data_IF_347682296933
#
_entry.id   IF_347682296933
#
_cell.length_a   1.000
_cell.length_b   1.000
_cell.length_c   1.000
_cell.angle_alpha   90.00
_cell.angle_beta   90.00
_cell.angle_gamma   90.00
#
_symmetry.space_group_name_H-M   'P 1'
#
loop_
_entity.id
_entity.type
_entity.pdbx_description
1 polymer ?
#
# COMPACT_ATOMS: atom_id res chain seq x y z
N UNK A 1 -23.79 3.87 13.63
CA UNK A 1 -23.59 2.66 13.02
C UNK A 1 -21.99 3.04 13.29
N UNK A 2 -20.74 1.71 13.52
CA UNK A 2 -19.29 1.67 13.45
C UNK A 2 -19.02 0.74 12.79
N UNK A 3 -18.08 1.34 11.77
CA UNK A 3 -17.84 0.37 11.15
C UNK A 3 -16.23 0.29 11.28
N UNK A 4 -16.10 -1.03 11.18
CA UNK A 4 -14.71 -1.63 11.74
C UNK A 4 -13.69 -1.17 10.77
N UNK A 5 -13.72 -0.82 9.92
CA UNK A 5 -12.20 -0.77 8.92
C UNK A 5 -12.38 -1.55 7.49
N UNK A 6 -12.02 -1.33 6.59
CA UNK A 6 -11.27 -1.99 5.36
C UNK A 6 -12.74 -1.99 4.57
N UNK A 7 -12.86 -1.01 4.14
CA UNK A 7 -13.82 -0.34 3.27
C UNK A 7 -13.32 -0.60 1.65
N UNK A 8 -11.93 -0.25 1.85
CA UNK A 8 -11.26 -0.36 0.86
C UNK A 8 -11.02 -1.63 0.32
N UNK A 9 -11.06 -2.69 1.13
CA UNK A 9 -10.59 -4.18 0.94
C UNK A 9 -11.28 -4.65 -0.54
N UNK A 10 -10.47 -4.67 -1.35
CA UNK A 10 -10.82 -5.52 -2.44
C UNK A 10 -12.39 -5.75 -3.61
N UNK A 11 -13.34 -4.61 -2.68
CA UNK A 11 -14.45 -4.80 -2.81
C UNK A 11 -14.62 -4.41 -4.25
N UNK A 12 -15.69 -3.77 -4.92
CA UNK A 12 -15.62 -2.74 -6.33
C UNK A 12 -15.90 -1.72 -6.27
N UNK A 13 -17.01 -1.20 -5.39
CA UNK A 13 -17.75 0.45 -4.89
C UNK A 13 -17.35 0.45 -3.67
N UNK A 14 -16.04 1.21 -2.99
CA UNK A 14 -16.05 1.27 -1.81
C UNK A 14 -16.93 3.09 -2.15
N UNK A 15 -16.68 3.69 -2.83
CA UNK A 15 -16.39 4.74 -3.74
C UNK A 15 -18.84 4.72 -3.32
N UNK A 16 -19.64 3.83 -4.01
CA UNK A 16 -20.76 4.20 -3.76
C UNK A 16 -20.71 4.45 -1.92
N UNK A 17 -20.41 2.95 -1.24
CA UNK A 17 -20.82 2.61 -0.02
C UNK A 17 -20.20 4.12 0.83
N UNK A 18 -19.32 4.66 0.48
CA UNK A 18 -19.11 6.47 1.00
C UNK A 18 -19.74 7.17 0.70
N UNK A 19 -20.10 7.40 -0.45
CA UNK A 19 -21.36 8.34 -0.93
C UNK A 19 -22.80 7.83 0.16
N UNK A 20 -23.17 6.75 0.30
CA UNK A 20 -23.75 5.92 1.35
C UNK A 20 -23.90 6.39 2.64
N UNK A 21 -22.64 6.11 3.06
CA UNK A 21 -22.31 6.21 4.41
C UNK A 21 -22.30 8.24 4.90
N UNK A 22 -21.57 8.50 3.97
CA UNK A 22 -21.61 10.33 4.17
C UNK A 22 -23.14 11.17 4.10
N UNK A 23 -24.22 10.31 3.37
CA UNK A 23 -25.89 10.61 3.73
C UNK A 23 -26.39 10.02 4.88
N UNK A 24 -25.52 9.58 5.88
CA UNK A 24 -25.96 8.41 7.16
C UNK A 24 -25.68 9.35 8.25
N UNK A 25 -26.99 9.69 8.79
CA UNK A 25 -26.97 10.40 9.96
C UNK A 25 -25.98 10.19 11.41
N UNK A 26 -25.47 9.67 11.55
CA UNK A 26 -24.76 8.68 12.43
C UNK A 26 -23.48 7.09 12.37
N UNK A 27 -22.86 7.82 11.91
CA UNK A 27 -21.71 7.07 11.44
C UNK A 27 -19.74 7.33 12.23
N UNK A 28 -19.40 6.43 12.60
CA UNK A 28 -17.91 6.27 12.62
C UNK A 28 -17.44 5.36 12.40
N UNK A 29 -15.64 5.63 11.80
CA UNK A 29 -14.70 4.75 11.47
C UNK A 29 -13.84 3.97 12.73
N UNK A 30 -13.44 3.19 12.79
CA UNK A 30 -12.41 2.49 13.03
C UNK A 30 -11.23 1.93 11.77
N UNK A 31 -10.39 2.86 11.51
CA UNK A 31 -9.63 2.68 10.34
C UNK A 31 -8.63 1.41 10.20
N UNK A 32 -9.23 0.72 8.53
CA UNK A 32 -8.47 -0.37 8.54
C UNK A 32 -7.16 -0.40 8.06
N UNK A 33 -6.36 -1.45 7.58
CA UNK A 33 -4.98 -1.29 7.00
C UNK A 33 -5.04 -0.52 5.80
N UNK A 34 -6.15 -1.47 4.50
CA UNK A 34 -6.91 -0.60 3.07
C UNK A 34 -7.20 1.00 3.66
N UNK A 35 -7.49 1.33 4.86
CA UNK A 35 -8.28 2.33 4.43
C UNK A 35 -6.90 3.37 4.51
N UNK A 36 -6.26 2.86 5.62
CA UNK A 36 -4.69 3.97 5.45
C UNK A 36 -4.01 4.09 4.29
N UNK A 37 -3.86 2.91 3.59
CA UNK A 37 -3.11 3.14 2.76
C UNK A 37 -3.55 3.77 1.67
N UNK A 38 -4.67 3.75 1.45
CA UNK A 38 -5.98 5.18 0.65
C UNK A 38 -5.70 6.42 0.90
N UNK A 39 -5.80 6.08 2.40
CA UNK A 39 -5.65 8.23 2.99
C UNK A 39 -4.46 8.37 3.03
N UNK A 40 -3.07 7.08 2.71
CA UNK A 40 -1.70 7.54 2.63
C UNK A 40 -1.65 7.88 1.32
N UNK A 41 -2.15 7.56 -0.10
CA UNK A 41 -2.08 7.81 -1.52
C UNK A 41 -3.18 8.93 -1.71
N UNK A 42 -4.25 9.59 -0.95
CA UNK A 42 -4.75 10.83 -1.12
C UNK A 42 -4.10 11.80 -0.38
N UNK A 43 -3.06 11.96 0.26
CA UNK A 43 -1.91 12.48 0.44
C UNK A 43 -0.70 13.13 -0.22
N UNK A 44 -0.27 12.04 -1.24
CA UNK A 44 0.84 11.81 -2.38
C UNK A 44 1.57 11.20 -1.99
N UNK A 45 1.65 9.97 -1.04
CA UNK A 45 2.56 9.08 -0.46
C UNK A 45 3.07 8.26 -1.39
N UNK A 46 4.13 7.94 -2.11
CA UNK A 46 4.34 6.83 -3.45
C UNK A 46 4.39 6.00 -2.61
N UNK A 47 4.65 5.37 -1.68
CA UNK A 47 4.58 4.35 -1.19
C UNK A 47 2.94 3.48 -0.90
N UNK A 48 2.14 4.23 -0.54
CA UNK A 48 1.05 4.18 -0.28
C UNK A 48 -0.10 3.71 -1.87
N UNK A 49 0.70 5.14 -2.79
CA UNK A 49 0.18 5.26 -4.37
C UNK A 49 0.56 3.54 -4.98
N UNK A 50 1.86 3.21 -4.90
CA UNK A 50 2.13 2.14 -5.67
C UNK A 50 1.61 0.82 -5.00
N UNK A 51 1.26 0.53 -3.90
CA UNK A 51 0.81 -0.15 -3.22
C UNK A 51 -0.83 -0.30 -3.54
N UNK A 52 -1.26 0.45 -3.24
CA UNK A 52 -3.18 0.88 -4.06
C UNK A 52 -2.73 0.09 -5.06
N UNK A 53 -2.41 0.97 -6.27
CA UNK A 53 -2.30 -0.01 -7.29
C UNK A 53 -2.23 -0.78 -7.96
N UNK A 54 -1.14 -1.04 -7.25
CA UNK A 54 -0.64 -2.97 -7.82
C UNK A 54 -1.65 -3.58 -7.08
N UNK A 55 -2.17 -3.70 -5.62
CA UNK A 55 -3.38 -4.30 -5.39
C UNK A 55 -4.97 -3.99 -6.26
N UNK A 56 -5.34 -3.25 -6.27
CA UNK A 56 -6.20 -3.07 -7.48
C UNK A 56 -6.27 -3.24 -8.66
N UNK A 57 -5.31 -3.07 -9.22
CA UNK A 57 -4.67 -3.89 -10.60
C UNK A 57 -4.81 -5.42 -10.97
N UNK A 58 -4.01 -5.76 -9.47
CA UNK A 58 -4.38 -7.63 -9.54
C UNK A 58 -5.52 -7.89 -8.84
N UNK A 59 -6.89 -6.98 -8.56
CA UNK A 59 -8.14 -7.50 -8.56
C UNK A 59 -8.77 -7.28 -9.57
N UNK A 60 -8.68 -6.16 -10.69
CA UNK A 60 -9.01 -6.02 -11.84
C UNK A 60 -10.01 -4.96 -11.41
N UNK A 61 -9.63 -3.89 -10.56
CA UNK A 61 -10.41 -2.78 -9.81
C UNK A 61 -10.16 -1.36 -10.31
N UNK A 62 -10.01 -1.44 -12.34
CA UNK A 62 -10.45 -0.29 -13.02
C UNK A 62 -10.68 0.61 -13.15
N UNK A 63 -12.26 -0.11 -12.83
CA UNK A 63 -13.33 0.96 -13.17
C UNK A 63 -13.52 1.76 -11.75
N UNK A 64 -13.17 1.08 -10.53
CA UNK A 64 -13.47 1.78 -9.13
C UNK A 64 -12.56 3.11 -9.31
N UNK A 65 -10.55 2.73 -9.92
CA UNK A 65 -10.06 3.42 -9.43
C UNK A 65 -10.40 4.24 -11.02
N UNK A 66 -10.46 4.28 -11.58
CA UNK A 66 -11.04 5.11 -13.42
C UNK A 66 -12.69 5.89 -12.86
N UNK A 67 -13.48 5.38 -13.27
CA UNK A 67 -14.76 5.77 -12.61
C UNK A 67 -15.00 6.52 -11.75
N UNK A 68 -14.70 5.23 -10.72
CA UNK A 68 -15.56 5.72 -9.52
C UNK A 68 -14.21 7.17 -9.05
N UNK A 69 -12.86 7.48 -9.18
CA UNK A 69 -12.12 8.61 -8.27
C UNK A 69 -11.60 9.18 -9.41
N UNK A 70 -11.74 8.75 -10.29
CA UNK A 70 -10.99 9.89 -11.75
C UNK A 70 -9.37 9.51 -11.50
N UNK A 71 -9.11 8.46 -10.98
CA UNK A 71 -7.57 7.92 -11.40
C UNK A 71 -7.39 7.89 -12.40
N UNK A 72 -6.30 8.56 -13.27
CA UNK A 72 -5.68 8.49 -14.73
C UNK A 72 -4.19 7.13 -14.21
N UNK A 73 -4.70 6.28 -15.23
CA UNK A 73 -4.12 5.54 -15.44
C UNK A 73 -3.24 5.12 -16.66
N UNK A 74 -3.66 5.86 -17.62
CA UNK A 74 -2.89 6.30 -18.71
C UNK A 74 -1.43 6.41 -18.99
N UNK A 75 -0.66 7.10 -18.00
CA UNK A 75 0.88 7.25 -17.70
C UNK A 75 1.49 5.66 -17.06
N UNK A 76 0.61 4.96 -16.03
CA UNK A 76 0.44 3.75 -16.45
C UNK A 76 0.87 2.74 -16.97
N UNK A 77 -0.12 2.81 -18.15
CA UNK A 77 -0.40 2.26 -19.00
C UNK A 77 0.52 2.15 -20.25
N UNK A 78 0.81 3.27 -20.41
CA UNK A 78 2.13 3.95 -21.61
C UNK A 78 3.54 3.31 -20.82
N UNK A 79 3.67 3.88 -20.10
CA UNK A 79 5.14 3.06 -19.46
C UNK A 79 5.46 1.66 -19.68
N UNK A 80 3.70 0.81 -18.83
CA UNK A 80 4.06 -0.60 -18.98
C UNK A 80 3.88 -1.25 -20.61
N UNK A 81 3.61 -0.66 -21.39
CA UNK A 81 3.36 -1.18 -23.02
C UNK A 81 5.19 -0.88 -23.12
N UNK A 82 5.45 0.60 -23.11
CA UNK A 82 7.01 0.82 -23.52
C UNK A 82 8.00 -0.08 -22.96
N UNK A 83 8.11 -0.35 -21.72
CA UNK A 83 9.21 -0.86 -21.27
C UNK A 83 9.19 -2.93 -21.07
N UNK A 84 7.30 -3.46 -20.71
CA UNK A 84 6.96 -4.50 -20.96
C UNK A 84 6.52 -5.10 -22.49
N UNK A 85 6.60 -4.08 -23.26
CA UNK A 85 5.83 -4.29 -24.89
C UNK A 85 5.93 -5.60 -24.99
N UNK A 86 7.00 -6.52 -24.76
CA UNK A 86 7.70 -7.49 -25.47
C UNK A 86 7.42 -8.79 -24.75
N UNK A 87 6.65 -8.61 -23.18
CA UNK A 87 6.72 -9.48 -22.35
C UNK A 87 5.80 -9.81 -21.94
N UNK A 88 4.98 -11.14 -21.70
CA UNK A 88 3.75 -11.56 -21.38
C UNK A 88 3.57 -11.03 -20.05
N UNK A 89 4.62 -10.82 -19.20
CA UNK A 89 3.90 -10.65 -17.52
C UNK A 89 3.53 -11.50 -17.03
N UNK A 90 2.91 -13.35 -16.90
CA UNK A 90 2.13 -13.83 -17.10
C UNK A 90 1.92 -13.97 -16.19
N UNK A 91 3.09 -13.67 -14.75
CA UNK A 91 3.00 -14.14 -13.33
C UNK A 91 1.97 -12.64 -12.75
N UNK A 92 1.89 -11.67 -13.44
CA UNK A 92 1.22 -10.47 -13.15
C UNK A 92 -0.47 -10.22 -13.71
N UNK A 93 -0.80 -11.14 -14.04
CA UNK A 93 -2.46 -11.57 -14.91
C UNK A 93 -3.25 -11.10 -13.30
N UNK A 94 -4.20 -10.26 -14.07
CA UNK A 94 -5.02 -10.08 -12.85
C UNK A 94 -5.56 -11.13 -12.28
N UNK A 95 -6.36 -11.05 -10.87
CA UNK A 95 -7.12 -12.62 -10.38
C UNK A 95 -8.95 -11.50 -10.42
N UNK A 96 -9.69 -12.25 -11.64
CA UNK A 96 -10.37 -11.73 -12.02
C UNK A 96 -11.95 -12.90 -10.74
N UNK A 97 -12.35 -12.03 -10.38
CA UNK A 97 -12.75 -12.76 -9.12
C UNK A 97 -14.26 -13.10 -9.45
N UNK A 98 -15.28 -12.52 -10.59
CA UNK A 98 -16.26 -12.43 -10.83
C UNK A 98 -16.43 -11.56 -12.30
N UNK A 99 -16.79 -12.79 -13.10
CA UNK A 99 -16.48 -12.19 -15.05
C UNK A 99 -17.50 -11.43 -15.07
N UNK A 100 -19.01 -11.35 -13.98
CA UNK A 100 -19.56 -10.69 -13.77
C UNK A 100 -20.04 -9.43 -13.10
N UNK A 101 -19.34 -9.16 -12.47
CA UNK A 101 -19.04 -7.66 -11.72
C UNK A 101 -18.16 -6.85 -12.41
N UNK A 102 -16.91 -7.19 -13.19
CA UNK A 102 -16.14 -6.45 -13.72
C UNK A 102 -16.09 -6.03 -15.18
N UNK A 103 -16.02 -4.80 -15.42
CA UNK A 103 -16.00 -4.72 -17.57
C UNK A 103 -14.84 -5.52 -17.65
N UNK A 104 -14.64 -5.85 -19.12
CA UNK A 104 -13.39 -6.71 -19.78
C UNK A 104 -12.75 -6.10 -19.47
N UNK A 105 -11.29 -5.83 -18.74
CA UNK A 105 -9.63 -5.75 -19.22
C UNK A 105 -9.07 -6.57 -20.45
N UNK A 106 -8.29 -5.83 -20.81
CA UNK A 106 -7.00 -6.21 -21.43
C UNK A 106 -5.97 -7.37 -20.72
N UNK A 107 -6.28 -8.28 -20.46
CA UNK A 107 -5.42 -8.97 -19.36
C UNK A 107 -4.15 -8.81 -19.67
N UNK A 108 -3.42 -8.57 -20.98
CA UNK A 108 -1.94 -8.61 -21.30
C UNK A 108 -1.68 -7.22 -20.58
N UNK A 109 -2.56 -6.33 -20.91
CA UNK A 109 -2.12 -4.79 -20.60
C UNK A 109 -2.12 -4.94 -19.19
N UNK A 110 -3.20 -5.67 -18.40
CA UNK A 110 -3.18 -5.30 -17.32
C UNK A 110 -1.77 -6.03 -16.21
N UNK A 111 -1.53 -7.21 -16.74
CA UNK A 111 -0.18 -7.78 -16.42
C UNK A 111 0.85 -6.83 -16.27
N UNK A 112 1.14 -6.64 -17.55
CA UNK A 112 2.29 -5.40 -17.78
C UNK A 112 2.06 -4.22 -16.68
N UNK A 113 1.24 -3.66 -16.56
CA UNK A 113 0.79 -2.35 -15.62
C UNK A 113 0.99 -2.80 -14.14
N UNK A 114 0.61 -4.09 -13.91
CA UNK A 114 0.55 -4.70 -12.57
C UNK A 114 2.50 -4.90 -12.58
N UNK A 115 3.02 -5.32 -13.63
CA UNK A 115 4.57 -5.66 -13.45
C UNK A 115 5.03 -4.58 -13.03
N UNK A 116 4.64 -3.32 -14.03
CA UNK A 116 5.06 -2.13 -13.76
C UNK A 116 5.01 -1.10 -12.52
N UNK A 117 3.94 -1.34 -11.78
CA UNK A 117 3.93 -0.70 -10.74
C UNK A 117 4.60 -1.69 -9.23
N UNK A 118 4.29 -3.32 -9.21
CA UNK A 118 5.22 -3.64 -8.82
C UNK A 118 6.61 -3.20 -8.40
N UNK A 119 7.55 -3.15 -9.09
CA UNK A 119 9.10 -2.81 -9.59
C UNK A 119 9.00 -1.70 -9.11
N UNK A 120 7.95 -0.41 -9.24
CA UNK A 120 8.02 1.08 -8.58
C UNK A 120 7.39 0.61 -7.16
N UNK A 121 6.84 -0.22 -7.16
CA UNK A 121 6.47 -0.37 -5.53
C UNK A 121 7.51 -0.99 -4.69
N UNK A 122 8.90 -1.62 -5.28
CA UNK A 122 9.40 -2.56 -4.27
C UNK A 122 11.15 -1.79 -4.20
N UNK A 123 11.08 -0.76 -5.30
CA UNK A 123 11.96 0.06 -5.05
C UNK A 123 11.67 1.15 -4.38
N UNK A 124 10.57 1.83 -4.13
CA UNK A 124 9.64 2.83 -3.59
C UNK A 124 9.97 2.85 -2.21
N UNK A 125 9.38 1.15 -1.54
CA UNK A 125 9.78 0.42 -0.27
C UNK A 125 10.64 0.00 0.51
N UNK A 126 11.41 -0.20 -0.68
CA UNK A 126 13.35 -0.11 -0.11
C UNK A 126 13.47 0.94 0.32
N UNK A 127 13.52 2.34 -0.41
CA UNK A 127 13.81 3.25 -0.01
C UNK A 127 13.32 3.78 1.27
N UNK A 128 12.13 3.59 1.63
CA UNK A 128 11.48 3.95 2.61
C UNK A 128 12.21 3.34 4.28
N UNK A 129 12.31 1.62 3.81
CA UNK A 129 13.24 0.47 4.66
C UNK A 129 14.22 1.33 5.00
N UNK A 130 15.53 1.67 4.04
CA UNK A 130 16.52 2.06 4.19
C UNK A 130 16.60 3.39 5.15
N UNK A 131 15.37 4.41 4.71
CA UNK A 131 15.27 5.53 5.73
C UNK A 131 15.15 4.95 6.91
N UNK A 132 14.25 4.14 7.32
CA UNK A 132 12.94 3.56 8.51
C UNK A 132 13.82 2.40 9.09
N UNK A 133 14.51 2.56 10.16
CA UNK A 133 15.74 0.79 10.58
C UNK A 133 14.76 0.77 10.92
N UNK A 134 14.08 1.59 12.45
CA UNK A 134 13.48 1.56 13.10
C UNK A 134 11.76 0.82 12.89
N UNK A 135 11.40 0.57 11.59
CA UNK A 135 10.57 -0.23 10.77
C UNK A 135 10.89 -1.90 11.25
N UNK A 136 11.97 -2.08 11.39
CA UNK A 136 12.00 -3.52 10.99
C UNK A 136 11.72 -4.66 10.36
N UNK A 137 11.94 -3.61 8.83
CA UNK A 137 11.51 -4.22 7.71
C UNK A 137 12.60 -4.91 6.83
N UNK A 138 13.64 -4.81 7.36
CA UNK A 138 14.64 -5.44 6.40
C UNK A 138 14.66 -6.51 5.36
N UNK A 139 13.70 -7.18 5.94
CA UNK A 139 13.32 -9.10 5.29
C UNK A 139 12.75 -8.53 4.09
N UNK A 140 12.33 -7.38 3.97
CA UNK A 140 11.66 -6.78 2.59
C UNK A 140 12.35 -6.27 1.50
N UNK A 141 14.36 -6.08 1.63
CA UNK A 141 14.85 -5.66 1.14
C UNK A 141 15.28 -6.43 0.25
N UNK A 142 14.97 -7.04 -0.83
CA UNK A 142 14.74 -8.41 -1.52
C UNK A 142 15.67 -8.23 -3.37
N UNK A 143 15.51 -6.62 -3.55
CA UNK A 143 15.95 -5.85 -4.69
C UNK A 143 17.21 -6.52 -4.93
N UNK A 144 18.23 -6.23 -3.82
CA UNK A 144 19.59 -6.06 -3.84
C UNK A 144 20.13 -7.74 -3.48
N UNK A 145 19.28 -9.02 -3.72
CA UNK A 145 20.12 -10.09 -3.40
C UNK A 145 19.31 -11.02 -4.73
N UNK A 146 19.22 -9.87 -5.60
CA UNK A 146 18.77 -11.34 -7.01
C UNK A 146 20.08 -11.08 -8.11
N UNK A 147 20.49 -12.36 -7.90
CA UNK A 147 21.12 -12.51 -9.39
C UNK A 147 20.11 -12.56 -10.62
N UNK A 148 20.45 -12.03 -11.64
CA UNK A 148 19.47 -12.01 -12.71
C UNK A 148 20.68 -12.77 -13.77
N UNK A 149 21.85 -13.14 -13.45
CA UNK A 149 22.45 -14.03 -14.26
C UNK A 149 22.11 -15.38 -13.91
N UNK A 150 22.12 -15.52 -13.06
CA UNK A 150 21.44 -17.19 -12.21
C UNK A 150 20.04 -17.64 -12.08
N UNK A 151 19.54 -15.98 -12.41
CA UNK A 151 17.85 -16.47 -12.57
C UNK A 151 17.55 -16.68 -10.53
N UNK A 152 18.26 -15.97 -9.62
CA UNK A 152 18.00 -16.56 -8.76
C UNK A 152 18.00 -15.35 -7.48
N UNK A 153 17.07 -15.59 -6.66
CA UNK A 153 17.13 -14.73 -5.38
C UNK A 153 17.04 -15.14 -3.97
N UNK A 154 17.87 -14.76 -2.97
CA UNK A 154 18.60 -14.85 -1.75
C UNK A 154 17.71 -14.43 -0.85
N UNK A 155 16.43 -15.26 -0.24
CA UNK A 155 15.75 -14.72 1.04
C UNK A 155 15.87 -16.05 1.91
N UNK A 156 16.10 -14.65 3.13
CA UNK A 156 16.04 -15.59 4.34
C UNK A 156 17.69 -16.82 4.48
N UNK A 157 18.47 -16.40 3.85
CA UNK A 157 19.39 -16.88 3.91
C UNK A 157 19.46 -18.53 3.13
N UNK A 158 18.27 -18.65 2.05
CA UNK A 158 18.24 -19.30 1.12
C UNK A 158 17.78 -18.51 -0.20
N UNK A 159 18.69 -19.92 -1.55
CA UNK A 159 18.67 -18.90 -2.85
C UNK A 159 17.54 -19.63 -3.55
N UNK A 160 16.23 -18.93 -3.43
CA UNK A 160 15.34 -19.55 -4.73
C UNK A 160 15.77 -19.25 -6.46
N UNK A 161 14.82 -19.96 -7.40
CA UNK A 161 15.01 -19.48 -8.25
C UNK A 161 13.65 -18.56 -8.80
N UNK A 162 13.38 -17.73 -9.57
CA UNK A 162 13.10 -16.60 -10.03
C UNK A 162 12.35 -17.33 -11.18
N UNK A 163 11.13 -16.88 -11.03
CA UNK A 163 9.85 -17.03 -12.16
C UNK A 163 9.78 -16.51 -13.27
N UNK A 164 10.50 -15.12 -13.12
CA UNK A 164 10.36 -13.78 -13.74
C UNK A 164 12.04 -13.42 -13.58
N UNK A 165 12.98 -12.99 -14.81
CA UNK A 165 14.31 -12.70 -14.50
C UNK A 165 14.21 -10.87 -15.42
N UNK A 166 13.24 -10.72 -16.38
CA UNK A 166 12.90 -9.78 -17.19
C UNK A 166 12.94 -8.49 -16.47
N UNK A 167 13.56 -7.93 -15.19
CA UNK A 167 13.30 -6.25 -14.76
C UNK A 167 14.21 -5.05 -15.38
N UNK A 168 13.75 -4.77 -16.51
CA UNK A 168 14.84 -4.15 -17.36
C UNK A 168 14.86 -2.55 -16.71
N UNK A 169 14.05 -2.31 -15.65
CA UNK A 169 14.45 -0.89 -14.88
C UNK A 169 15.31 -0.97 -13.85
N UNK A 170 15.80 -2.25 -13.63
CA UNK A 170 16.57 -2.59 -12.22
C UNK A 170 17.82 -2.98 -12.68
N UNK A 171 18.56 -1.52 -12.40
CA UNK A 171 20.14 -1.80 -12.24
C UNK A 171 20.48 -2.24 -10.72
N UNK A 172 21.38 -3.45 -10.94
CA UNK A 172 21.55 -4.07 -9.96
C UNK A 172 22.85 -3.47 -9.18
N UNK A 173 23.55 -2.45 -9.21
CA UNK A 173 24.51 -1.73 -8.62
C UNK A 173 23.58 -0.56 -7.77
N UNK A 174 22.14 -0.05 -8.07
CA UNK A 174 21.72 0.97 -7.33
C UNK A 174 19.89 0.74 -7.06
N UNK A 175 19.79 -0.72 -7.08
CA UNK A 175 18.46 -1.52 -7.40
C UNK A 175 17.09 -1.00 -6.59
N UNK A 176 17.04 -0.27 -5.70
CA UNK A 176 16.37 0.68 -5.17
C UNK A 176 15.92 1.94 -6.09
N UNK A 177 16.74 2.83 -6.76
CA UNK A 177 16.90 4.05 -7.42
C UNK A 177 15.84 3.70 -8.52
N UNK A 178 15.09 4.26 -8.75
CA UNK A 178 14.05 5.16 -9.56
C UNK A 178 15.03 5.35 -10.65
N UNK A 179 14.13 5.21 -12.08
CA UNK A 179 14.88 5.67 -13.44
C UNK A 179 13.88 7.07 -13.67
N UNK A 180 14.36 8.16 -14.19
CA UNK A 180 13.71 9.07 -14.39
C UNK A 180 12.37 8.86 -14.75
N UNK A 181 12.15 8.07 -15.89
CA UNK A 181 10.70 7.75 -16.33
C UNK A 181 10.10 6.96 -15.08
N UNK A 182 10.60 6.18 -14.12
CA UNK A 182 9.36 5.98 -13.42
C UNK A 182 9.27 6.91 -12.74
N UNK A 183 9.86 7.75 -12.35
CA UNK A 183 9.87 9.08 -11.06
C UNK A 183 8.77 10.03 -12.09
N UNK A 184 8.58 10.38 -13.14
CA UNK A 184 7.64 10.89 -14.04
C UNK A 184 6.64 10.28 -13.83
N UNK A 185 6.09 8.96 -14.02
CA UNK A 185 5.01 8.10 -14.09
C UNK A 185 4.92 8.46 -12.20
N UNK A 186 5.67 8.52 -11.52
CA UNK A 186 4.76 8.53 -10.00
C UNK A 186 4.20 9.83 -9.84
N UNK A 187 4.95 11.03 -10.23
CA UNK A 187 4.91 12.51 -10.34
C UNK A 187 3.39 12.67 -11.26
N UNK A 188 2.95 11.75 -12.23
CA UNK A 188 1.82 11.81 -12.81
C UNK A 188 0.70 11.34 -11.89
N UNK A 189 1.45 10.26 -11.34
CA UNK A 189 0.18 9.17 -10.43
C UNK A 189 -0.49 10.01 -9.35
N UNK A 190 0.91 10.38 -8.60
CA UNK A 190 0.89 11.17 -7.52
C UNK A 190 -0.41 12.65 -7.81
N UNK A 191 0.01 13.47 -9.00
CA UNK A 191 -1.23 14.04 -9.19
C UNK A 191 -2.22 13.66 -9.88
N UNK A 192 -2.80 12.72 -9.86
CA UNK A 192 -3.90 12.27 -10.05
C UNK A 192 -4.69 12.08 -8.87
N UNK A 193 -4.14 11.37 -8.00
CA UNK A 193 -4.58 11.03 -6.87
C UNK A 193 -5.14 12.18 -5.58
N UNK A 194 -4.06 13.75 -5.68
CA UNK A 194 -4.23 14.56 -5.02
C UNK A 194 -5.58 15.91 -5.97
N UNK A 195 -5.75 15.34 -6.76
CA UNK A 195 -6.34 16.00 -7.59
C UNK A 195 -7.89 15.41 -7.40
N UNK A 196 -8.34 14.16 -7.02
CA UNK A 196 -9.26 13.25 -7.30
C UNK A 196 -10.34 14.49 -6.19
N UNK A 197 -11.18 14.65 -6.89
CA UNK A 197 -12.29 15.61 -5.82
C UNK A 197 -13.30 14.51 -4.96
N UNK A 198 -14.11 13.44 -5.91
CA UNK A 198 -14.33 12.50 -4.91
C UNK A 198 -13.72 11.58 -3.71
N UNK A 199 -12.33 11.74 -4.20
CA UNK A 199 -11.25 10.50 -2.92
C UNK A 199 -10.88 11.54 -1.91
N UNK A 200 -10.59 12.62 -2.50
CA UNK A 200 -10.18 13.84 -1.35
C UNK A 200 -11.57 13.84 -0.51
N UNK A 201 -12.80 14.33 -1.29
CA UNK A 201 -14.68 14.38 0.13
C UNK A 201 -14.17 13.09 0.57
N UNK A 202 -14.05 11.86 0.66
CA UNK A 202 -14.51 10.49 1.20
C UNK A 202 -13.01 10.72 1.87
N UNK A 203 -11.97 10.82 1.76
CA UNK A 203 -10.96 10.79 2.54
C UNK A 203 -10.86 12.04 3.81
N UNK A 204 -11.51 12.59 3.32
CA UNK A 204 -11.97 14.17 4.67
C UNK A 204 -12.53 13.67 5.36
N UNK A 205 -14.11 13.06 5.14
CA UNK A 205 -15.11 11.91 5.79
C UNK A 205 -14.35 10.75 6.48
N UNK A 206 -13.30 10.35 6.13
CA UNK A 206 -13.05 9.03 7.02
C UNK A 206 -12.17 9.83 8.38
N UNK A 207 -11.13 11.24 8.20
CA UNK A 207 -10.73 11.91 9.18
C UNK A 207 -11.42 12.39 10.28
N UNK A 208 -12.71 12.84 9.74
CA UNK A 208 -13.77 13.84 10.52
C UNK A 208 -14.68 12.87 11.03
N UNK A 209 -14.80 11.42 10.50
CA UNK A 209 -15.86 10.44 11.51
C UNK A 209 -15.14 9.24 11.88
N UNK A 210 -13.41 9.06 11.40
CA UNK A 210 -12.59 8.10 12.26
C UNK A 210 -11.85 8.39 12.60
N UNK A 211 -11.56 7.29 13.57
CA UNK A 211 -9.93 6.91 14.33
C UNK A 211 -9.47 5.69 14.44
N UNK A 212 -8.24 5.58 14.98
CA UNK A 212 -7.87 4.19 14.84
C UNK A 212 -8.16 2.96 16.13
N UNK A 213 -8.72 3.70 16.79
CA UNK A 213 -9.53 3.25 17.77
C UNK A 213 -11.04 4.01 18.26
N UNK A 214 -12.10 3.68 19.13
CA UNK A 214 -12.96 4.06 19.73
C UNK A 214 -13.96 3.52 20.93
N UNK A 215 -14.04 4.33 22.00
CA UNK A 215 -14.12 3.28 23.21
C UNK A 215 -16.13 4.03 23.07
N UNK A 216 -16.59 3.06 23.49
CA UNK A 216 -18.08 3.62 23.14
C UNK A 216 -18.70 2.22 24.30
N UNK A 217 -19.78 2.79 25.14
CA UNK A 217 -20.56 1.92 26.43
C UNK A 217 -19.79 1.09 26.55
N UNK A 218 -18.70 1.24 26.80
CA UNK A 218 -17.23 0.42 27.92
C UNK A 218 -16.39 -0.76 27.31
N UNK A 219 -16.99 -0.44 25.87
CA UNK A 219 -16.49 -1.15 24.54
C UNK A 219 -15.28 -0.49 23.83
N UNK A 220 -13.93 -0.96 23.96
CA UNK A 220 -12.95 -1.18 23.00
C UNK A 220 -13.36 -1.33 21.36
N UNK A 221 -13.50 -0.52 20.30
CA UNK A 221 -13.82 -0.62 19.35
C UNK A 221 -12.28 -0.44 18.31
N UNK A 222 -11.42 -1.64 17.89
CA UNK A 222 -10.47 -1.38 17.06
C UNK A 222 -10.67 -2.33 15.70
N UNK A 223 -9.94 -2.13 14.20
CA UNK A 223 -9.69 -2.91 13.45
C UNK A 223 -8.84 -4.37 13.85
N UNK A 224 -7.69 -4.10 13.82
CA UNK A 224 -6.73 -5.29 14.11
C UNK A 224 -6.01 -5.46 15.16
N UNK A 225 -5.27 -5.31 16.07
CA UNK A 225 -5.37 -5.77 17.16
C UNK A 225 -4.14 -4.59 17.87
N UNK A 226 -3.71 -4.93 19.08
CA UNK A 226 -3.00 -4.37 20.19
C UNK A 226 -1.86 -4.95 19.92
N UNK A 227 -0.65 -4.14 19.91
CA UNK A 227 0.88 -5.48 19.82
C UNK A 227 1.13 -5.92 21.45
N UNK A 228 1.08 -7.27 21.35
CA UNK A 228 1.77 -7.54 22.81
C UNK A 228 2.40 -8.54 22.55
N UNK A 229 3.69 -8.75 23.06
CA UNK A 229 4.77 -9.90 23.27
C UNK A 229 4.12 -11.42 23.55
N UNK A 230 4.85 -12.51 23.92
CA UNK A 230 4.60 -13.58 23.76
C UNK A 230 3.95 -13.93 25.44
N UNK A 231 4.68 -12.73 26.45
CA UNK A 231 3.98 -13.20 27.87
C UNK A 231 2.41 -12.31 27.68
N UNK A 232 1.82 -11.81 26.90
CA UNK A 232 0.91 -11.01 26.45
C UNK A 232 0.81 -9.51 27.43
N UNK A 233 2.01 -9.05 27.83
CA UNK A 233 1.98 -7.92 27.84
C UNK A 233 2.23 -6.90 26.80
N UNK A 234 1.79 -5.51 27.05
CA UNK A 234 2.04 -4.62 25.21
C UNK A 234 3.28 -4.43 24.58
N UNK A 235 3.59 -5.01 24.19
CA UNK A 235 4.46 -4.93 23.15
C UNK A 235 5.05 -3.15 23.01
N UNK A 236 6.09 -2.65 23.27
CA UNK A 236 6.76 -1.70 23.03
C UNK A 236 7.45 -1.43 21.52
N UNK A 237 6.83 -0.24 20.76
CA UNK A 237 7.33 -0.09 19.63
C UNK A 237 7.93 1.62 19.48
N UNK A 238 8.77 1.25 18.94
CA UNK A 238 9.93 2.59 18.48
C UNK A 238 9.15 3.65 17.13
N UNK A 239 9.02 4.22 16.84
CA UNK A 239 8.72 4.95 16.03
C UNK A 239 9.16 6.20 15.82
N UNK A 240 10.41 6.97 14.81
CA UNK A 240 10.99 8.03 15.10
C UNK A 240 11.84 8.54 16.49
N UNK A 241 12.25 7.48 16.90
CA UNK A 241 13.26 7.88 17.99
C UNK A 241 12.30 7.26 19.35
N UNK A 242 10.92 7.26 19.41
CA UNK A 242 10.05 7.22 20.47
C UNK A 242 9.50 6.30 20.88
N UNK A 243 9.33 5.63 22.45
CA UNK A 243 8.88 4.48 22.24
C UNK A 243 7.52 4.42 22.94
N UNK A 244 6.40 3.92 22.21
CA UNK A 244 5.11 3.78 22.63
C UNK A 244 4.36 2.78 22.86
N UNK A 245 3.76 2.07 23.97
CA UNK A 245 2.78 0.81 24.01
C UNK A 245 1.41 1.27 24.13
N UNK A 246 0.62 0.18 24.04
CA UNK A 246 -0.61 0.00 24.11
C UNK A 246 -1.18 0.98 23.70
N UNK A 247 -2.42 1.91 24.71
CA UNK A 247 -2.88 3.46 24.53
C UNK A 247 -2.41 4.36 23.80
N UNK A 248 -0.82 4.59 24.16
CA UNK A 248 -0.29 5.55 23.95
C UNK A 248 0.57 5.40 22.89
N UNK A 249 0.90 3.86 22.00
CA UNK A 249 1.08 3.44 20.97
C UNK A 249 -0.46 4.14 19.66
N UNK A 250 -1.54 3.73 19.98
CA UNK A 250 -2.29 3.60 19.36
C UNK A 250 -2.78 5.67 19.46
N UNK A 251 -2.43 6.04 20.01
CA UNK A 251 -2.34 7.47 19.93
C UNK A 251 -2.05 8.44 19.08
N UNK A 252 -0.30 7.86 19.63
CA UNK A 252 0.66 8.80 19.01
C UNK A 252 0.36 8.10 16.95
N UNK A 253 -0.05 6.98 16.74
CA UNK A 253 -0.12 6.74 15.68
C UNK A 253 -1.56 7.80 15.42
N UNK A 254 -2.43 7.99 15.56
CA UNK A 254 -3.64 8.53 15.16
C UNK A 254 -3.44 9.73 14.76
N UNK A 255 -2.61 10.80 15.95
CA UNK A 255 -1.81 11.90 15.56
C UNK A 255 -1.01 11.78 14.63
N UNK A 256 -0.51 11.22 14.32
CA UNK A 256 1.03 11.09 12.97
C UNK A 256 -0.09 10.68 11.54
N UNK A 257 -0.97 10.11 11.64
CA UNK A 257 -1.79 9.89 10.44
C UNK A 257 -2.82 10.91 10.30
N UNK A 258 -3.19 11.96 11.33
CA UNK A 258 -3.73 13.44 11.03
C UNK A 258 -2.68 14.17 10.22
N UNK A 259 -1.42 14.20 11.47
CA UNK A 259 -0.49 15.29 10.83
C UNK A 259 0.06 14.94 9.33
N UNK A 260 0.22 13.62 8.71
CA UNK A 260 0.23 13.56 7.56
C UNK A 260 -0.97 14.56 6.58
N UNK A 261 -2.01 14.05 6.84
CA UNK A 261 -3.01 14.86 6.02
C UNK A 261 -3.15 16.50 6.71
N UNK A 262 -3.17 16.88 7.22
CA UNK A 262 -3.40 18.27 7.52
C UNK A 262 -1.96 19.29 7.38
N UNK A 263 -1.12 18.79 7.40
CA UNK A 263 0.06 19.67 7.44
C UNK A 263 0.41 19.93 6.23
N UNK A 264 1.37 21.00 6.14
CA UNK A 264 1.87 21.56 4.21
C UNK A 264 2.57 20.54 3.79
N UNK A 265 1.68 20.59 2.53
CA UNK A 265 2.76 19.48 1.56
C UNK A 265 3.99 19.40 1.32
N UNK A 266 4.85 18.32 1.49
CA UNK A 266 6.23 18.11 0.70
C UNK A 266 7.24 19.14 2.21
N UNK A 267 6.01 19.20 3.36
CA UNK A 267 7.16 19.22 4.66
C UNK A 267 7.97 18.18 4.94
N UNK A 268 8.96 18.30 5.54
CA UNK A 268 9.56 17.27 6.39
C UNK A 268 8.79 16.38 7.51
N UNK A 269 7.77 16.97 7.89
CA UNK A 269 6.86 16.33 9.06
C UNK A 269 5.76 15.65 8.32
N UNK A 270 5.22 16.17 6.93
CA UNK A 270 4.31 15.62 5.88
C UNK A 270 4.89 14.36 5.53
N UNK A 271 6.43 14.04 5.36
CA UNK A 271 7.26 13.43 4.93
C UNK A 271 7.35 11.45 5.83
N UNK A 272 7.61 12.19 6.88
CA UNK A 272 7.81 11.10 7.78
C UNK A 272 6.18 10.98 8.47
N UNK A 273 5.41 11.78 8.99
CA UNK A 273 4.41 11.23 9.04
C UNK A 273 3.33 9.93 7.99
N UNK A 274 3.55 10.65 6.74
CA UNK A 274 3.27 9.75 5.57
C UNK A 274 3.90 8.54 5.57
N UNK A 275 5.23 8.51 5.84
CA UNK A 275 5.48 7.19 6.10
C UNK A 275 5.22 6.05 6.99
N UNK A 276 4.63 6.77 8.49
CA UNK A 276 4.06 5.85 9.18
C UNK A 276 2.42 5.54 8.81
N UNK A 277 1.78 6.00 7.66
CA UNK A 277 0.97 5.61 6.74
C UNK A 277 0.92 4.36 5.99
N UNK A 278 2.40 4.35 5.66
CA UNK A 278 2.51 2.93 5.28
C UNK A 278 2.58 2.11 5.60
N UNK A 279 3.86 2.45 7.16
CA UNK A 279 4.16 1.52 8.32
C UNK A 279 2.79 0.41 8.62
N UNK A 280 2.14 1.41 9.01
CA UNK A 280 0.41 0.66 9.45
C UNK A 280 0.01 -0.19 8.57
N UNK A 281 -0.07 0.42 6.86
CA UNK A 281 -0.20 -0.82 6.01
C UNK A 281 0.03 -2.06 6.07
N UNK A 282 1.39 -2.43 6.54
CA UNK A 282 2.11 -3.35 6.40
C UNK A 282 3.15 -3.68 7.54
N UNK A 283 3.29 -3.28 8.57
CA UNK A 283 4.37 -2.97 9.35
C UNK A 283 4.08 -4.34 10.70
N UNK A 284 5.04 -5.07 10.83
CA UNK A 284 4.49 -5.95 11.80
C UNK A 284 4.54 -6.20 12.85
N UNK A 285 5.08 -4.45 13.78
CA UNK A 285 3.88 -3.99 14.96
C UNK A 285 3.01 -2.87 14.54
N UNK A 286 2.22 -3.19 13.79
CA UNK A 286 0.93 -1.99 13.27
C UNK A 286 -0.05 -2.99 13.98
N UNK A 287 -0.67 -1.77 14.51
CA UNK A 287 -2.43 -2.31 15.64
C UNK A 287 -3.18 -2.64 14.25
N UNK A 288 -2.93 -2.05 12.87
CA UNK A 288 -3.90 -2.69 11.80
C UNK A 288 -3.89 -3.41 10.92
N UNK A 289 -2.12 -4.25 10.91
CA UNK A 289 -2.05 -5.37 9.77
C UNK A 289 -1.88 -6.81 10.56
N UNK A 290 -1.16 -6.74 11.90
CA UNK A 290 -1.44 -8.23 12.99
C UNK A 290 -0.74 -9.12 12.18
N UNK A 291 0.48 -9.09 11.24
CA UNK A 291 1.15 -10.04 11.00
C UNK A 291 2.39 -9.84 10.64
N UNK A 292 3.62 -10.75 11.07
CA UNK A 292 4.99 -10.26 10.97
C UNK A 292 5.32 -9.98 9.50
N UNK A 293 5.03 -10.70 8.34
CA UNK A 293 5.42 -10.07 7.15
C UNK A 293 4.90 -10.32 6.07
N UNK A 294 4.45 -9.17 5.40
CA UNK A 294 3.85 -9.40 3.70
C UNK A 294 4.70 -9.80 2.94
N UNK A 295 4.42 -10.80 2.33
CA UNK A 295 5.50 -11.37 0.92
C UNK A 295 5.06 -11.18 0.03
N UNK A 296 4.76 -10.06 -0.38
CA UNK A 296 4.57 -9.17 -1.66
C UNK A 296 4.77 -10.06 -2.91
N UNK A 297 6.75 -9.72 -2.63
CA UNK A 297 7.44 -9.47 -3.87
C UNK A 297 7.80 -11.54 -3.62
N UNK A 298 7.86 -12.12 -2.76
CA UNK A 298 8.23 -13.70 -2.60
C UNK A 298 6.74 -14.10 -3.78
N UNK A 299 5.52 -13.63 -3.49
CA UNK A 299 4.42 -14.09 -4.31
C UNK A 299 4.60 -14.17 -6.04
N UNK A 300 5.28 -13.02 -6.21
CA UNK A 300 5.20 -12.56 -7.41
C UNK A 300 6.47 -13.21 -8.28
N UNK A 301 7.26 -13.35 -7.76
CA UNK A 301 8.48 -13.27 -8.45
C UNK A 301 9.19 -14.48 -7.84
N UNK A 302 8.82 -15.40 -6.80
CA UNK A 302 9.86 -16.57 -6.49
C UNK A 302 9.01 -17.91 -7.11
N UNK A 303 9.62 -18.88 -7.51
CA UNK A 303 8.98 -19.84 -7.82
C UNK A 303 8.76 -20.91 -6.85
N UNK A 304 7.80 -21.92 -7.08
CA UNK A 304 7.85 -22.66 -5.82
C UNK A 304 7.62 -22.30 -4.35
N UNK A 305 7.54 -21.29 -4.30
CA UNK A 305 7.50 -20.50 -2.58
C UNK A 305 6.15 -21.12 -1.85
N UNK A 306 5.85 -21.52 -1.69
CA UNK A 306 4.71 -21.82 -0.87
C UNK A 306 4.41 -20.78 0.17
N UNK A 307 3.46 -19.67 0.05
CA UNK A 307 3.91 -18.49 1.13
C UNK A 307 2.17 -18.86 2.20
#
# INVERSE_FOLDING_TARGET
RHIIGDIFDRGAHPDEILDFLMDYHDVDFQWGNHDIVWMGAATGNWACITNLLRMNISYNNFDMLEVGYGINLRPLATFAEKVYGNDACEFFKPHILDKNKYDPVDEELAAKMHKAIAICQFKVEGQRIMAHPEYKLDKRLLLDKIDLAAGTVEVEGKVWPLRDTNFPTLDPAHPYDLTAEESELLNALEASFLKSEKLQRHIRFLFSHGALYTKINGNLLYHGCVPTDENGEFEEVELNGVKHKGKALMDYLDDQVRKAYYAPRKSEETGRSGDIMWYLWLGGNSPLFGKEKMTTFERLVIADKAT
#
